data_IF_853432837944
#
_entry.id   IF_853432837944
#
_cell.length_a   1.000
_cell.length_b   1.000
_cell.length_c   1.000
_cell.angle_alpha   90.00
_cell.angle_beta   90.00
_cell.angle_gamma   90.00
#
_symmetry.space_group_name_H-M   'P 1'
#
loop_
_entity.id
_entity.type
_entity.pdbx_description
1 polymer ?
#
# COMPACT_ATOMS: atom_id res chain seq x y z
N UNK A 1 7.76 -6.98 -21.67
CA UNK A 1 7.22 -7.36 -20.56
C UNK A 1 8.08 -7.08 -18.83
N UNK A 2 7.46 -5.41 -18.73
CA UNK A 2 8.59 -5.08 -18.06
C UNK A 2 7.56 -4.68 -16.50
N UNK A 3 7.87 -5.86 -15.26
CA UNK A 3 7.10 -5.87 -14.20
C UNK A 3 7.25 -4.88 -13.04
N UNK A 4 6.47 -4.24 -12.68
CA UNK A 4 5.93 -2.95 -12.43
C UNK A 4 6.55 -2.46 -10.86
N UNK A 5 7.93 -2.03 -11.38
CA UNK A 5 8.28 -0.90 -10.49
C UNK A 5 7.82 0.16 -10.71
N UNK A 6 6.86 0.84 -10.16
CA UNK A 6 6.02 2.06 -10.00
C UNK A 6 6.88 3.28 -10.32
N UNK A 7 6.51 3.64 -11.41
CA UNK A 7 7.44 4.73 -11.78
C UNK A 7 8.09 6.03 -10.80
N UNK A 8 7.56 6.11 -10.15
CA UNK A 8 7.57 7.12 -8.40
C UNK A 8 8.83 6.90 -7.99
N UNK A 9 9.61 5.31 -7.58
CA UNK A 9 10.39 5.06 -7.18
C UNK A 9 11.61 5.24 -8.19
N UNK A 10 11.48 4.92 -9.22
CA UNK A 10 12.35 5.02 -10.37
C UNK A 10 13.10 6.44 -10.95
N UNK A 11 12.14 7.44 -10.84
CA UNK A 11 11.76 8.71 -11.48
C UNK A 11 12.75 9.88 -10.05
N UNK A 12 12.57 9.10 -8.70
CA UNK A 12 13.37 9.64 -7.87
C UNK A 12 14.91 9.37 -7.83
N UNK A 13 15.81 8.07 -8.01
CA UNK A 13 16.48 8.02 -7.90
C UNK A 13 17.31 8.58 -9.36
N UNK A 14 16.45 8.63 -10.14
CA UNK A 14 17.21 9.70 -11.62
C UNK A 14 17.43 10.72 -11.19
N UNK A 15 16.04 11.71 -10.92
CA UNK A 15 16.10 12.81 -10.48
C UNK A 15 17.53 13.17 -9.40
N UNK A 16 17.80 12.28 -8.62
CA UNK A 16 19.18 12.60 -7.67
C UNK A 16 20.72 12.33 -8.28
N UNK A 17 20.51 11.89 -9.64
CA UNK A 17 21.54 11.44 -10.44
C UNK A 17 22.32 12.76 -11.27
N UNK A 18 20.88 13.69 -11.54
CA UNK A 18 21.97 14.75 -11.97
C UNK A 18 22.27 15.92 -11.78
N UNK A 19 22.53 15.59 -10.56
CA UNK A 19 22.91 17.36 -9.71
C UNK A 19 24.24 16.85 -8.78
N UNK A 20 24.64 15.34 -8.50
CA UNK A 20 26.18 15.97 -7.87
C UNK A 20 27.62 15.54 -8.52
N UNK A 21 27.99 17.08 -7.90
CA UNK A 21 29.54 16.96 -8.48
C UNK A 21 30.20 16.22 -8.06
N UNK A 22 30.97 15.08 -8.84
CA UNK A 22 32.70 14.40 -8.18
C UNK A 22 33.34 14.32 -7.17
N UNK A 23 32.43 14.66 -5.71
CA UNK A 23 33.47 14.37 -4.78
C UNK A 23 33.29 14.13 -3.72
N UNK A 24 31.73 13.49 -3.98
CA UNK A 24 31.17 12.38 -2.75
C UNK A 24 30.49 11.33 -3.05
N UNK A 25 31.09 9.84 -2.70
CA UNK A 25 30.41 8.14 -2.61
C UNK A 25 28.79 8.59 -2.55
N UNK A 26 28.13 7.61 -3.22
CA UNK A 26 26.72 7.96 -3.04
C UNK A 26 26.62 6.63 -1.77
N UNK A 27 26.04 7.23 -0.81
CA UNK A 27 25.83 6.22 -0.15
C UNK A 27 24.51 5.54 -0.40
N UNK A 28 23.74 5.64 -1.85
CA UNK A 28 22.47 5.12 -2.17
C UNK A 28 22.73 4.09 -2.97
N UNK A 29 23.57 3.57 -3.12
CA UNK A 29 24.03 2.51 -4.43
C UNK A 29 24.81 0.78 -4.20
N UNK A 30 25.35 0.98 -2.97
CA UNK A 30 25.58 -0.16 -2.81
C UNK A 30 25.13 -1.82 -2.14
N UNK A 31 23.52 -1.52 -1.57
CA UNK A 31 22.62 -2.38 -0.66
C UNK A 31 21.61 -2.85 -1.54
N UNK A 32 20.85 -2.08 -2.56
CA UNK A 32 20.25 -2.21 -3.57
C UNK A 32 19.94 -3.12 -4.36
N UNK A 33 20.73 -3.86 -4.55
CA UNK A 33 20.93 -5.17 -5.49
C UNK A 33 21.19 -6.40 -4.52
N UNK A 34 21.54 -6.24 -3.43
CA UNK A 34 21.50 -7.28 -2.59
C UNK A 34 20.06 -7.29 -1.58
N UNK A 35 19.55 -6.70 -1.43
CA UNK A 35 18.20 -6.30 -0.89
C UNK A 35 17.40 -6.94 -1.75
N UNK A 36 17.27 -6.85 -2.88
CA UNK A 36 16.17 -7.20 -3.95
C UNK A 36 15.95 -8.75 -3.57
N UNK A 37 16.56 -9.43 -3.42
CA UNK A 37 16.47 -11.31 -3.59
C UNK A 37 15.13 -11.87 -2.65
N UNK A 38 14.80 -11.33 -1.49
CA UNK A 38 13.54 -11.83 -0.57
C UNK A 38 12.87 -11.12 -0.56
N UNK A 39 12.76 -9.45 -1.04
CA UNK A 39 11.40 -8.96 -1.86
C UNK A 39 10.70 -9.47 -2.58
N UNK A 40 11.14 -10.24 -3.40
CA UNK A 40 10.39 -10.49 -4.58
C UNK A 40 9.37 -11.97 -3.72
N UNK A 41 9.97 -12.79 -3.32
CA UNK A 41 9.63 -14.00 -2.72
C UNK A 41 8.50 -13.80 -1.44
N UNK A 42 8.53 -12.56 -0.50
CA UNK A 42 7.45 -12.17 0.38
C UNK A 42 6.58 -11.63 -0.62
N UNK A 43 6.73 -10.73 -1.32
CA UNK A 43 5.99 -10.50 -2.29
C UNK A 43 4.53 -11.38 -3.27
N UNK A 44 5.31 -11.99 -3.87
CA UNK A 44 4.62 -13.17 -4.16
C UNK A 44 3.50 -14.13 -3.60
N UNK A 45 3.97 -14.77 -2.09
CA UNK A 45 3.31 -15.33 -1.26
C UNK A 45 2.14 -14.18 -1.06
N UNK A 46 2.76 -12.82 -0.99
CA UNK A 46 1.42 -11.52 -0.13
C UNK A 46 0.39 -11.58 -1.31
N UNK A 47 0.84 -11.24 -2.94
CA UNK A 47 -0.44 -11.37 -3.58
C UNK A 47 -0.75 -12.57 -4.09
N UNK A 48 -0.20 -13.70 -3.64
CA UNK A 48 -1.04 -15.02 -3.53
C UNK A 48 -2.03 -15.13 -3.03
N UNK A 49 -1.96 -14.95 -1.27
CA UNK A 49 -2.95 -14.39 -0.40
C UNK A 49 -4.31 -13.76 -0.62
N UNK A 50 -3.38 -12.65 -1.42
CA UNK A 50 -4.99 -11.73 -1.76
C UNK A 50 -5.62 -12.27 -2.95
N UNK A 51 -5.20 -13.16 -3.81
CA UNK A 51 -5.70 -13.18 -4.81
C UNK A 51 -6.74 -14.43 -4.34
N UNK A 52 -6.29 -15.26 -3.28
CA UNK A 52 -7.33 -16.36 -2.72
C UNK A 52 -8.01 -15.44 -1.90
N UNK A 53 -8.09 -14.21 -1.26
CA UNK A 53 -9.36 -13.92 -0.90
C UNK A 53 -10.22 -12.95 -1.60
N UNK A 54 -9.21 -12.51 -2.58
CA UNK A 54 -10.47 -11.57 -3.49
C UNK A 54 -11.38 -12.39 -4.50
N UNK A 55 -11.27 -13.72 -4.91
CA UNK A 55 -11.86 -14.45 -5.20
C UNK A 55 -13.40 -14.98 -4.44
N UNK A 56 -13.25 -15.66 -2.91
CA UNK A 56 -14.98 -15.45 -2.36
C UNK A 56 -15.35 -14.25 -2.04
N UNK A 57 -14.40 -12.86 -1.91
CA UNK A 57 -15.32 -11.92 -1.92
C UNK A 57 -16.02 -11.29 -2.77
N UNK A 58 -15.48 -11.41 -4.44
CA UNK A 58 -16.63 -11.55 -5.34
C UNK A 58 -17.56 -11.90 -5.23
N UNK A 59 -17.69 -13.76 -5.08
CA UNK A 59 -18.69 -14.48 -5.07
C UNK A 59 -19.66 -14.00 -3.86
N UNK A 60 -19.40 -13.42 -2.69
CA UNK A 60 -19.98 -12.90 -1.75
C UNK A 60 -21.11 -12.03 -2.37
N UNK A 61 -20.63 -10.99 -2.76
CA UNK A 61 -21.29 -9.99 -3.47
C UNK A 61 -22.08 -10.43 -4.76
N UNK A 62 -21.60 -11.08 -5.26
CA UNK A 62 -22.40 -11.95 -6.54
C UNK A 62 -23.39 -12.31 -6.10
N UNK A 63 -23.66 -13.41 -4.90
CA UNK A 63 -24.60 -14.23 -4.19
C UNK A 63 -25.82 -12.84 -3.54
N UNK A 64 -25.43 -12.09 -2.97
CA UNK A 64 -26.00 -10.79 -2.08
C UNK A 64 -26.84 -10.31 -3.34
N UNK A 65 -26.59 -10.11 -4.54
CA UNK A 65 -27.93 -9.41 -5.23
C UNK A 65 -28.14 -9.84 -6.40
N UNK A 66 -29.12 -9.78 -6.93
CA UNK A 66 -29.79 -10.31 -8.18
C UNK A 66 -29.02 -10.55 -9.55
N UNK A 67 -29.31 -11.18 -10.33
CA UNK A 67 -28.32 -11.52 -11.21
C UNK A 67 -28.24 -10.01 -12.60
N UNK A 68 -29.71 -9.55 -12.13
CA UNK A 68 -29.35 -8.22 -13.42
C UNK A 68 -28.79 -6.95 -13.00
N UNK A 69 -28.37 -7.00 -11.69
CA UNK A 69 -27.44 -5.90 -10.82
C UNK A 69 -26.37 -6.11 -10.83
N UNK A 70 -25.69 -7.47 -11.42
CA UNK A 70 -24.16 -8.11 -10.94
C UNK A 70 -23.17 -7.13 -11.17
N UNK A 71 -23.41 -6.76 -12.62
CA UNK A 71 -22.34 -6.05 -12.99
C UNK A 71 -22.25 -4.72 -12.75
N UNK A 72 -23.41 -3.99 -12.12
CA UNK A 72 -23.78 -2.77 -11.66
C UNK A 72 -23.27 -2.48 -10.44
N UNK A 73 -23.64 -3.57 -9.54
CA UNK A 73 -23.16 -3.63 -8.12
C UNK A 73 -21.05 -3.89 -8.18
N UNK A 74 -20.96 -4.35 -8.70
CA UNK A 74 -19.44 -4.84 -8.64
C UNK A 74 -18.39 -3.49 -8.90
N UNK A 75 -19.32 -3.04 -10.29
CA UNK A 75 -18.75 -1.38 -10.70
C UNK A 75 -18.77 -0.37 -10.09
N UNK A 76 -19.84 -0.14 -9.05
CA UNK A 76 -20.36 0.31 -7.95
C UNK A 76 -19.16 0.23 -6.54
N UNK A 77 -19.07 -0.70 -6.46
CA UNK A 77 -18.21 -1.29 -5.02
C UNK A 77 -16.34 -0.46 -5.86
N UNK A 78 -16.17 -1.66 -6.58
CA UNK A 78 -15.12 -0.75 -7.05
C UNK A 78 -14.65 0.64 -7.60
N UNK A 79 -15.53 1.30 -7.41
CA UNK A 79 -15.59 2.90 -7.85
C UNK A 79 -15.48 3.37 -6.42
N UNK A 80 -16.33 3.55 -5.32
CA UNK A 80 -15.71 3.91 -4.26
C UNK A 80 -14.53 3.68 -3.60
N UNK A 81 -14.38 1.98 -3.61
CA UNK A 81 -12.92 1.65 -3.06
C UNK A 81 -11.63 1.86 -3.37
N UNK A 82 -11.40 2.52 -4.89
CA UNK A 82 -10.50 3.25 -5.75
C UNK A 82 -10.30 4.53 -5.50
N UNK A 83 -11.75 5.34 -4.96
CA UNK A 83 -11.81 6.81 -4.38
C UNK A 83 -11.14 6.93 -3.36
N UNK A 84 -11.30 6.26 -2.15
CA UNK A 84 -11.27 6.17 -1.39
C UNK A 84 -9.44 5.49 -0.87
N UNK A 85 -9.08 4.38 -1.63
CA UNK A 85 -8.00 4.06 -1.81
C UNK A 85 -7.09 5.17 -2.61
N UNK A 86 -7.59 6.08 -3.17
CA UNK A 86 -6.46 7.32 -4.34
C UNK A 86 -6.54 8.24 -2.82
N UNK A 87 -7.02 8.56 -2.51
CA UNK A 87 -6.99 9.71 -1.35
C UNK A 87 -6.18 9.10 -0.05
N UNK A 88 -6.46 7.90 0.27
CA UNK A 88 -5.56 7.88 1.73
C UNK A 88 -4.12 7.41 1.57
N UNK A 89 -3.69 6.79 0.03
CA UNK A 89 -2.63 6.62 -0.35
C UNK A 89 -1.86 7.75 -0.17
N UNK A 90 -2.09 8.50 -0.64
CA UNK A 90 -0.85 10.01 -1.24
C UNK A 90 -1.06 10.74 0.67
N UNK A 91 -2.08 10.54 1.06
CA UNK A 91 -2.19 11.08 2.09
C UNK A 91 -0.88 10.19 3.40
N UNK A 92 -0.90 9.34 3.49
CA UNK A 92 -0.64 8.26 4.27
C UNK A 92 1.08 8.11 3.79
N UNK A 93 1.48 8.40 2.13
CA UNK A 93 3.02 8.05 1.72
C UNK A 93 2.95 9.73 2.26
N UNK A 94 2.58 10.44 1.97
CA UNK A 94 3.23 12.32 3.20
C UNK A 94 3.39 11.80 4.54
N UNK A 95 3.02 11.59 5.44
CA UNK A 95 3.00 11.16 6.78
C UNK A 95 4.41 10.21 6.65
N UNK A 96 4.65 9.00 6.16
CA UNK A 96 5.61 8.43 6.29
C UNK A 96 6.69 8.91 5.76
N UNK A 97 6.86 9.79 4.80
CA UNK A 97 7.68 10.25 4.14
C UNK A 97 8.38 11.36 5.02
N UNK A 98 7.43 12.21 5.78
CA UNK A 98 7.50 13.29 6.50
C UNK A 98 9.04 13.01 7.49
N UNK A 99 8.21 11.59 8.16
CA UNK A 99 8.44 10.93 9.42
C UNK A 99 10.13 10.39 9.17
N UNK A 100 10.42 10.11 8.04
CA UNK A 100 11.94 9.92 7.83
C UNK A 100 12.85 10.54 7.09
N UNK A 101 12.54 12.11 7.60
CA UNK A 101 13.58 13.08 7.21
C UNK A 101 13.98 13.29 8.21
N UNK A 102 15.51 13.49 7.53
CA UNK A 102 16.84 13.60 8.43
C UNK A 102 16.90 14.61 7.90
N UNK A 103 16.77 15.74 7.10
CA UNK A 103 17.52 16.61 6.86
C UNK A 103 16.47 17.76 6.41
N UNK A 104 15.82 18.61 7.19
CA UNK A 104 14.72 19.53 5.96
C UNK A 104 15.04 21.08 5.34
N UNK A 105 15.23 21.11 4.03
CA UNK A 105 15.95 22.42 3.54
C UNK A 105 14.90 23.06 4.04
N UNK A 106 16.07 24.39 5.07
CA UNK A 106 15.23 25.91 5.32
C UNK A 106 15.34 26.21 3.95
N UNK A 107 14.11 26.91 3.28
CA UNK A 107 13.65 28.63 2.93
C UNK A 107 14.05 29.46 3.69
N UNK A 108 14.60 30.76 2.79
CA UNK A 108 15.07 31.88 3.17
C UNK A 108 13.86 32.72 4.05
N UNK A 109 12.99 32.13 4.52
CA UNK A 109 11.79 32.54 4.63
C UNK A 109 11.25 31.48 6.00
N UNK A 110 11.51 31.03 7.22
CA UNK A 110 10.55 30.65 8.39
C UNK A 110 9.90 29.46 7.36
N UNK A 111 9.72 28.79 6.48
CA UNK A 111 9.17 28.12 5.84
C UNK A 111 9.49 27.07 5.87
N UNK A 112 9.16 25.41 6.23
CA UNK A 112 9.81 24.21 5.94
C UNK A 112 9.45 24.23 4.83
N UNK A 113 10.29 24.21 4.01
CA UNK A 113 10.24 23.12 2.26
C UNK A 113 10.43 21.77 2.49
N UNK A 114 10.03 20.73 1.08
CA UNK A 114 10.53 19.76 1.48
C UNK A 114 11.67 19.14 1.74
N UNK A 115 11.81 18.13 2.33
CA UNK A 115 12.61 17.35 3.04
C UNK A 115 13.89 16.97 1.93
N UNK A 116 14.91 17.17 2.21
CA UNK A 116 16.20 16.91 1.21
C UNK A 116 16.93 15.42 1.35
N UNK A 117 17.21 14.71 2.37
CA UNK A 117 17.73 13.44 2.64
C UNK A 117 16.71 12.52 3.34
N UNK A 118 16.47 11.83 3.02
CA UNK A 118 15.36 10.70 3.47
C UNK A 118 16.43 8.92 4.11
N UNK A 119 16.24 8.69 5.05
CA UNK A 119 16.54 7.68 5.34
C UNK A 119 16.21 6.30 4.40
N UNK A 120 17.75 6.06 3.30
CA UNK A 120 17.01 4.75 2.86
C UNK A 120 16.43 3.52 3.24
N UNK A 121 16.99 2.81 4.42
CA UNK A 121 17.49 2.04 4.68
C UNK A 121 16.08 1.24 5.95
N UNK A 122 15.20 2.26 6.89
CA UNK A 122 14.13 2.44 7.25
C UNK A 122 13.47 2.19 6.64
N UNK A 123 13.18 3.23 5.63
CA UNK A 123 11.76 3.97 4.67
C UNK A 123 11.18 2.49 4.37
N UNK A 124 11.59 1.63 3.48
CA UNK A 124 10.95 0.48 2.67
C UNK A 124 10.28 -0.49 4.24
N UNK A 125 10.76 -0.26 5.37
CA UNK A 125 9.99 -1.60 6.27
C UNK A 125 9.55 -0.57 6.76
N UNK A 126 9.52 0.76 7.21
CA UNK A 126 8.20 1.44 7.59
C UNK A 126 6.81 1.36 6.77
N UNK A 127 7.34 1.82 5.10
CA UNK A 127 6.00 1.51 4.43
C UNK A 127 5.58 -0.08 4.39
N UNK A 128 6.30 -1.12 4.06
CA UNK A 128 5.98 -2.81 4.64
C UNK A 128 4.59 -2.77 6.26
N UNK A 129 5.44 -2.19 7.25
CA UNK A 129 5.08 -2.12 8.21
C UNK A 129 3.52 -1.79 8.60
N UNK A 130 3.65 -0.59 7.63
CA UNK A 130 1.99 0.07 7.72
C UNK A 130 1.42 -0.09 7.03
N UNK A 131 1.46 -1.18 5.88
CA UNK A 131 0.80 -1.83 4.85
C UNK A 131 0.11 -2.88 5.74
N UNK A 132 1.10 -3.76 6.44
CA UNK A 132 0.65 -4.97 6.85
C UNK A 132 -0.29 -4.45 8.40
N UNK A 133 -0.30 -3.53 8.81
CA UNK A 133 -1.20 -3.16 9.71
C UNK A 133 -2.28 -2.42 9.37
N UNK A 134 -2.45 -1.61 8.89
CA UNK A 134 -3.69 -1.77 7.52
C UNK A 134 -4.35 -2.60 7.64
N UNK A 135 -3.49 -3.63 6.83
CA UNK A 135 -4.74 -4.88 6.29
C UNK A 135 -4.99 -5.75 7.57
N UNK A 136 -3.95 -5.82 8.54
CA UNK A 136 -4.71 -6.70 9.87
C UNK A 136 -5.74 -5.96 10.23
N UNK A 137 -5.62 -4.51 10.24
CA UNK A 137 -6.97 -3.87 10.81
C UNK A 137 -8.27 -4.18 10.10
N UNK A 138 -8.15 -4.28 8.49
CA UNK A 138 -9.05 -4.82 7.75
C UNK A 138 -9.75 -6.10 8.01
N UNK A 139 -8.71 -7.09 8.28
CA UNK A 139 -9.06 -8.28 8.38
C UNK A 139 -10.16 -8.61 9.75
N UNK A 140 -9.55 -7.98 10.89
CA UNK A 140 -10.25 -7.96 11.93
C UNK A 140 -11.86 -7.25 11.97
N UNK A 141 -11.89 -6.51 10.95
CA UNK A 141 -13.07 -5.71 11.01
C UNK A 141 -14.12 -6.99 10.08
N UNK A 142 -13.77 -7.21 8.99
CA UNK A 142 -14.92 -8.43 8.28
C UNK A 142 -14.26 -9.79 9.14
N UNK A 143 -13.91 -10.01 10.22
CA UNK A 143 -14.03 -11.06 11.20
C UNK A 143 -14.83 -10.79 11.99
N UNK A 144 -15.13 -9.55 12.44
CA UNK A 144 -15.83 -9.32 13.50
C UNK A 144 -17.28 -9.84 12.17
N UNK A 145 -17.40 -8.98 11.53
CA UNK A 145 -18.77 -8.79 10.80
C UNK A 145 -19.22 -10.16 10.03
N UNK A 146 -18.50 -11.15 9.86
CA UNK A 146 -18.45 -12.72 9.39
C UNK A 146 -19.12 -13.38 10.90
N UNK A 147 -18.52 -13.11 12.00
CA UNK A 147 -19.11 -13.75 13.49
C UNK A 147 -20.85 -13.55 13.37
N UNK A 148 -20.36 -11.95 13.70
CA UNK A 148 -21.87 -11.31 13.37
C UNK A 148 -23.19 -12.12 12.81
N UNK A 149 -22.58 -12.05 11.65
CA UNK A 149 -23.57 -12.55 10.79
C UNK A 149 -23.92 -14.60 10.73
N UNK A 150 -22.76 -14.85 11.09
CA UNK A 150 -22.46 -16.24 11.65
C UNK A 150 -24.06 -16.77 12.93
N UNK A 151 -23.64 -15.85 13.63
CA UNK A 151 -24.69 -15.78 14.88
C UNK A 151 -26.11 -15.53 14.30
N UNK A 152 -26.33 -14.88 13.24
CA UNK A 152 -27.75 -14.66 12.80
C UNK A 152 -28.53 -15.74 12.10
N UNK A 153 -27.43 -16.81 11.84
CA UNK A 153 -27.62 -17.78 10.71
C UNK A 153 -27.95 -19.16 11.62
N UNK A 154 -27.62 -19.01 12.70
CA UNK A 154 -27.78 -20.10 13.87
C UNK A 154 -29.13 -19.43 14.58
N UNK A 155 -29.29 -18.40 14.87
CA UNK A 155 -30.57 -18.11 15.11
C UNK A 155 -31.76 -18.44 14.31
N UNK A 156 -32.03 -18.35 12.94
CA UNK A 156 -32.78 -18.19 11.86
C UNK A 156 -32.84 -19.94 11.87
N UNK A 157 -31.91 -20.53 12.65
CA UNK A 157 -32.13 -22.29 12.56
C UNK A 157 -32.67 -22.86 13.30
N UNK A 158 -33.25 -22.51 14.41
CA UNK A 158 -33.78 -22.85 16.23
C UNK A 158 -35.31 -22.26 15.74
N UNK A 159 -35.78 -21.60 15.06
CA UNK A 159 -37.15 -21.55 14.96
C UNK A 159 -38.06 -21.95 13.51
#
# INVERSE_FOLDING_TARGET
>A
MSIGTSPFYTLGITYLTGHLNNDDQPIYTKDRVFEGSYENSCLFLLTYFETLMATPHLINILRSVRHELQSFSLGFENCIVKLLAQISTPILFGIILDNQCLFWSQSTFHHRASCFIYNGDKLPMRLFATTIIIKLISFIFILILFLIKFRENKFLLIQ
#
